data_IF_717900180415
#
_entry.id   IF_717900180415
#
_cell.length_a   1.000
_cell.length_b   1.000
_cell.length_c   1.000
_cell.angle_alpha   90.00
_cell.angle_beta   90.00
_cell.angle_gamma   90.00
#
_symmetry.space_group_name_H-M   'P 1'
#
loop_
_entity.id
_entity.type
_entity.pdbx_description
1 polymer ?
#
# COMPACT_ATOMS: atom_id res chain seq x y z
N UNK A 1 12.39 9.68 17.65
CA UNK A 1 11.19 10.43 16.55
C UNK A 1 9.55 10.43 18.13
N UNK A 2 8.98 11.43 17.81
CA UNK A 2 7.71 11.24 18.39
C UNK A 2 6.23 10.10 17.33
N UNK A 3 5.94 9.16 18.16
CA UNK A 3 5.45 8.22 17.72
C UNK A 3 4.55 8.47 16.34
N UNK A 4 3.54 10.01 16.24
CA UNK A 4 2.81 10.32 15.46
C UNK A 4 3.63 10.51 14.17
N UNK A 5 4.98 11.45 14.79
CA UNK A 5 5.52 11.92 13.64
C UNK A 5 6.52 11.12 12.94
N UNK A 6 6.99 10.02 13.49
CA UNK A 6 7.27 8.60 12.69
C UNK A 6 5.84 7.98 11.67
N UNK A 7 4.79 7.72 12.11
CA UNK A 7 3.61 7.13 11.01
C UNK A 7 3.37 8.08 10.07
N UNK A 8 3.56 9.74 10.32
CA UNK A 8 3.48 10.57 8.90
C UNK A 8 4.32 10.09 8.28
N UNK A 9 5.51 10.23 8.80
CA UNK A 9 7.09 10.37 7.55
C UNK A 9 6.95 8.87 7.01
N UNK A 10 6.74 7.70 7.77
CA UNK A 10 6.89 6.29 6.90
C UNK A 10 5.26 6.15 5.95
N UNK A 11 4.23 6.67 6.35
CA UNK A 11 3.16 6.90 5.59
C UNK A 11 3.48 7.51 4.13
N UNK A 12 4.28 8.82 4.20
CA UNK A 12 4.79 9.39 2.85
C UNK A 12 5.73 8.55 1.98
N UNK A 13 6.89 7.88 2.54
CA UNK A 13 7.64 7.24 2.36
C UNK A 13 7.06 6.06 1.32
N UNK A 14 6.07 5.71 2.15
CA UNK A 14 5.53 4.03 1.11
C UNK A 14 4.62 5.16 0.30
N UNK A 15 4.00 6.24 0.10
CA UNK A 15 3.31 6.88 -0.86
C UNK A 15 3.78 7.05 -1.77
N UNK A 16 5.39 7.89 -1.72
CA UNK A 16 5.93 8.20 -2.40
C UNK A 16 7.08 7.14 -3.33
N UNK A 17 7.56 6.15 -2.91
CA UNK A 17 8.09 4.98 -3.36
C UNK A 17 7.34 4.15 -4.01
N UNK A 18 6.13 4.18 -3.79
CA UNK A 18 5.10 3.51 -4.44
C UNK A 18 4.91 3.61 -5.61
N UNK A 19 4.09 5.29 -5.57
CA UNK A 19 3.90 6.33 -6.71
C UNK A 19 5.62 5.58 -8.27
N UNK A 20 6.54 5.63 -7.51
CA UNK A 20 7.75 5.27 -8.52
C UNK A 20 7.57 4.34 -9.26
N UNK A 21 7.16 3.24 -8.33
CA UNK A 21 7.59 2.18 -9.30
C UNK A 21 6.51 1.78 -9.57
N UNK A 22 5.28 2.06 -9.38
CA UNK A 22 3.85 1.58 -9.87
C UNK A 22 3.43 2.87 -11.05
N UNK A 23 3.48 2.82 -11.80
CA UNK A 23 2.93 4.03 -12.96
C UNK A 23 1.38 3.81 -12.57
N UNK A 24 0.57 2.82 -11.94
CA UNK A 24 -0.94 3.16 -12.43
C UNK A 24 -1.23 3.21 -10.66
N UNK A 25 -0.36 3.66 -9.85
CA UNK A 25 -0.68 4.15 -8.93
C UNK A 25 -0.35 5.73 -8.73
N UNK A 26 -1.36 6.69 -9.27
CA UNK A 26 -1.45 7.89 -9.40
C UNK A 26 -1.37 8.82 -8.11
N UNK A 27 -0.62 9.67 -7.45
CA UNK A 27 -1.01 10.51 -6.41
C UNK A 27 -0.61 11.71 -6.75
N UNK A 28 -1.49 12.56 -6.12
CA UNK A 28 -1.31 14.31 -6.34
C UNK A 28 -0.39 15.03 -5.22
N UNK A 29 0.72 15.63 -5.68
CA UNK A 29 1.90 15.74 -4.96
C UNK A 29 1.86 17.30 -4.62
N UNK A 30 0.49 18.00 -4.85
CA UNK A 30 0.07 19.58 -4.51
C UNK A 30 0.22 19.00 -3.14
N UNK A 31 0.71 20.11 -2.25
CA UNK A 31 1.22 19.91 -0.55
C UNK A 31 -0.53 20.03 0.08
N UNK A 32 -1.19 20.14 -0.30
CA UNK A 32 -2.24 20.71 0.30
C UNK A 32 -2.81 18.77 0.30
N UNK A 33 -2.99 18.25 -0.72
CA UNK A 33 -3.76 17.08 -1.30
C UNK A 33 -2.91 15.96 -0.59
N UNK A 34 -1.73 15.91 -0.88
CA UNK A 34 -0.78 14.79 -0.37
C UNK A 34 -0.87 14.67 0.60
N UNK A 35 -0.25 16.05 2.14
CA UNK A 35 -1.02 15.55 3.35
C UNK A 35 -2.16 14.88 3.55
N UNK A 36 -3.26 15.13 2.70
CA UNK A 36 -4.50 14.71 3.06
C UNK A 36 -4.71 12.86 3.03
N UNK A 37 -3.55 12.64 2.01
CA UNK A 37 -3.23 10.97 1.24
C UNK A 37 -2.46 10.49 2.19
N UNK A 38 -1.44 11.04 2.93
CA UNK A 38 -0.44 10.87 3.98
C UNK A 38 -1.45 10.28 4.93
N UNK A 39 -2.07 10.93 5.65
CA UNK A 39 -3.13 11.42 6.71
C UNK A 39 -4.04 9.89 6.44
N UNK A 40 -4.51 10.12 5.49
CA UNK A 40 -5.65 8.65 4.94
C UNK A 40 -4.96 7.19 5.06
N UNK A 41 -3.65 7.18 4.45
CA UNK A 41 -2.83 5.53 4.52
C UNK A 41 -2.39 5.61 5.74
N UNK A 42 -1.74 6.74 6.85
CA UNK A 42 -1.60 6.74 8.38
C UNK A 42 -2.71 5.80 9.34
N UNK A 43 -3.89 6.79 8.73
CA UNK A 43 -5.00 6.28 9.30
C UNK A 43 -5.51 4.79 9.05
N UNK A 44 -5.04 4.27 7.71
CA UNK A 44 -5.32 2.70 7.43
C UNK A 44 -4.84 1.96 8.05
N UNK A 45 -3.09 2.40 8.00
CA UNK A 45 -1.86 1.23 8.55
C UNK A 45 -1.81 1.53 9.94
N UNK A 46 -2.46 2.33 10.45
CA UNK A 46 -2.19 2.18 11.90
C UNK A 46 -3.53 2.52 12.91
N UNK A 47 -4.56 2.34 12.54
CA UNK A 47 -5.59 2.15 12.81
C UNK A 47 -6.63 1.26 12.24
N UNK A 48 -6.88 1.50 11.29
CA UNK A 48 -7.91 0.20 10.62
C UNK A 48 -7.33 -0.91 10.38
N UNK A 49 -5.90 -1.32 10.10
CA UNK A 49 -5.30 -3.03 10.22
C UNK A 49 -4.84 -3.12 11.17
N UNK A 50 -4.57 -2.76 12.79
CA UNK A 50 -4.47 -2.87 13.51
C UNK A 50 -5.97 -3.23 14.50
N UNK A 51 -6.12 -2.90 14.19
CA UNK A 51 -7.79 -3.20 14.51
C UNK A 51 -8.73 -4.22 14.20
N UNK A 52 -8.34 -4.68 12.71
CA UNK A 52 -8.68 -5.87 12.01
C UNK A 52 -8.00 -7.17 12.42
N UNK A 53 -6.28 -6.64 12.54
CA UNK A 53 -5.59 -7.94 13.19
C UNK A 53 -5.85 -8.32 14.22
N UNK A 54 -6.77 -7.67 15.53
CA UNK A 54 -7.16 -8.14 16.72
C UNK A 54 -8.68 -9.28 16.28
N UNK A 55 -9.52 -8.59 15.65
CA UNK A 55 -10.60 -9.00 15.06
C UNK A 55 -10.83 -10.85 14.45
N UNK A 56 -9.59 -10.42 13.30
CA UNK A 56 -9.19 -11.42 12.45
C UNK A 56 -8.44 -12.86 13.08
N UNK A 57 -7.42 -12.28 14.14
CA UNK A 57 -6.65 -13.36 15.11
C UNK A 57 -7.13 -14.87 15.13
N UNK A 58 -8.37 -14.88 15.54
CA UNK A 58 -8.47 -16.59 15.51
C UNK A 58 -8.75 -16.62 14.33
N UNK A 59 -8.83 -16.17 12.93
CA UNK A 59 -8.87 -16.98 11.81
C UNK A 59 -7.44 -16.97 11.04
N UNK A 60 -6.73 -16.08 11.59
CA UNK A 60 -5.29 -16.10 11.37
C UNK A 60 -4.38 -17.19 11.94
N UNK A 61 -4.76 -17.67 13.07
CA UNK A 61 -4.03 -19.26 13.69
C UNK A 61 -4.91 -20.14 12.32
N UNK A 62 -5.88 -20.94 12.29
CA UNK A 62 -6.38 -21.42 11.85
C UNK A 62 -5.87 -21.26 10.15
N UNK A 63 -5.66 -20.45 9.33
CA UNK A 63 -5.41 -20.10 7.96
C UNK A 63 -3.57 -19.47 7.64
N UNK A 64 -3.16 -19.93 8.64
CA UNK A 64 -1.71 -19.26 8.99
C UNK A 64 -1.65 -17.90 8.12
N UNK A 65 -2.73 -16.59 8.25
CA UNK A 65 -2.51 -15.59 7.54
C UNK A 65 -3.04 -15.63 6.37
N UNK A 66 -3.03 -16.74 5.39
CA UNK A 66 -4.09 -16.23 3.79
C UNK A 66 -5.10 -15.65 4.00
N UNK A 67 -6.19 -16.23 4.62
CA UNK A 67 -7.46 -15.22 4.47
C UNK A 67 -7.40 -14.21 5.26
N UNK A 68 -6.39 -13.71 6.34
CA UNK A 68 -6.63 -12.34 7.28
C UNK A 68 -5.56 -11.22 5.67
N UNK A 69 -4.86 -11.53 5.08
CA UNK A 69 -3.79 -10.82 3.69
C UNK A 69 -4.90 -10.46 3.05
N UNK A 70 -6.09 -11.68 2.46
CA UNK A 70 -7.16 -11.39 1.47
C UNK A 70 -8.19 -10.69 2.36
N UNK A 71 -8.79 -10.36 2.99
CA UNK A 71 -9.17 -9.53 4.00
C UNK A 71 -8.65 -8.41 4.22
N UNK A 72 -7.48 -7.93 4.42
CA UNK A 72 -6.87 -6.54 4.24
C UNK A 72 -7.03 -6.38 2.63
N UNK A 73 -6.30 -6.86 1.74
CA UNK A 73 -6.60 -6.51 0.63
C UNK A 73 -7.88 -5.65 0.43
N UNK A 74 -8.98 -6.69 1.04
CA UNK A 74 -10.35 -6.23 0.15
C UNK A 74 -10.94 -5.15 1.01
N UNK A 75 -10.26 -4.76 2.39
CA UNK A 75 -10.22 -3.46 3.24
C UNK A 75 -9.37 -2.26 2.29
N UNK A 76 -8.50 -2.22 2.04
CA UNK A 76 -7.84 -1.37 1.72
C UNK A 76 -8.19 -0.76 0.33
N UNK A 77 -8.95 -2.06 -0.51
CA UNK A 77 -9.76 -1.71 -1.62
C UNK A 77 -10.83 -0.61 -1.38
N UNK A 78 -11.60 -0.96 -0.61
CA UNK A 78 -13.27 -0.25 0.35
C UNK A 78 -12.72 1.06 0.74
N UNK A 79 -11.55 1.03 1.35
CA UNK A 79 -10.68 2.08 1.96
C UNK A 79 -10.53 3.34 0.68
N UNK A 80 -9.80 2.99 -0.60
CA UNK A 80 -9.29 3.84 -0.96
C UNK A 80 -10.28 4.35 -2.10
N UNK A 81 -11.38 3.11 -2.41
CA UNK A 81 -12.69 3.70 -3.26
C UNK A 81 -13.07 5.29 -2.68
N UNK A 82 -13.14 5.10 -1.55
CA UNK A 82 -14.29 6.14 -0.74
C UNK A 82 -14.02 7.00 -0.68
N UNK A 83 -12.31 7.33 -0.80
CA UNK A 83 -11.99 8.89 -0.71
C UNK A 83 -11.57 9.46 -1.72
N UNK A 84 -11.57 8.58 -2.34
CA UNK A 84 -10.65 9.54 -4.01
C UNK A 84 -9.40 10.63 -4.21
N UNK A 85 -8.44 9.96 -3.08
CA UNK A 85 -7.36 10.97 -2.91
C UNK A 85 -6.03 10.45 -3.72
N UNK A 86 -6.12 8.76 -4.27
CA UNK A 86 -5.43 7.75 -4.95
C UNK A 86 -5.94 7.63 -6.03
N UNK A 87 -5.46 7.69 -7.04
CA UNK A 87 -5.93 6.99 -8.32
C UNK A 87 -5.26 6.13 -8.94
N UNK A 88 -5.98 4.71 -8.76
CA UNK A 88 -5.35 3.20 -8.99
C UNK A 88 -6.29 2.91 -10.05
N UNK A 89 -4.80 3.39 -11.22
CA UNK A 89 -5.14 2.79 -12.89
C UNK A 89 -4.43 1.30 -13.32
N UNK A 90 -5.18 0.42 -14.30
CA UNK A 90 -4.53 -0.45 -15.15
C UNK A 90 -3.43 0.51 -16.20
N UNK A 91 -2.61 -0.62 -16.18
CA UNK A 91 -0.90 0.12 -16.63
C UNK A 91 -0.19 -0.70 -17.24
N UNK A 92 0.81 -0.82 -17.97
CA UNK A 92 1.42 -1.80 -18.82
C UNK A 92 2.74 -1.54 -18.25
N UNK A 93 3.30 -2.72 -17.47
CA UNK A 93 4.70 -2.66 -17.02
C UNK A 93 5.43 -2.81 -18.36
N UNK A 94 6.63 -2.48 -18.75
CA UNK A 94 7.07 -2.50 -19.81
C UNK A 94 9.05 -3.21 -19.76
N UNK A 95 8.52 -3.84 -18.62
CA UNK A 95 9.60 -5.35 -18.33
C UNK A 95 10.67 -4.25 -17.66
N UNK A 96 12.07 -4.92 -17.57
CA UNK A 96 13.00 -4.67 -16.87
C UNK A 96 13.82 -5.62 -16.92
N UNK A 97 15.30 -5.19 -17.50
CA UNK A 97 16.38 -5.92 -17.37
C UNK A 97 17.31 -5.64 -16.43
N UNK A 98 18.03 -6.24 -16.08
CA UNK A 98 18.64 -6.12 -14.92
C UNK A 98 19.94 -7.89 -14.79
N UNK A 99 21.26 -7.18 -15.03
CA UNK A 99 22.26 -8.62 -14.70
C UNK A 99 22.01 -9.68 -15.34
N UNK A 100 21.63 -9.75 -16.40
CA UNK A 100 20.79 -10.66 -16.96
C UNK A 100 19.63 -11.27 -16.93
N UNK A 101 18.82 -11.04 -16.66
CA UNK A 101 17.74 -11.01 -16.13
C UNK A 101 16.74 -10.47 -16.82
N UNK A 102 15.57 -11.02 -17.29
CA UNK A 102 14.71 -10.18 -18.20
C UNK A 102 13.09 -10.41 -17.25
N UNK A 103 13.01 -9.88 -17.08
CA UNK A 103 11.45 -9.22 -16.74
C UNK A 103 9.97 -8.97 -18.21
N UNK A 104 9.62 -9.38 -18.80
CA UNK A 104 8.99 -9.58 -19.90
C UNK A 104 7.72 -8.79 -19.40
N UNK A 105 7.75 -7.50 -20.63
CA UNK A 105 5.74 -6.24 -19.97
C UNK A 105 5.31 -7.42 -19.86
N UNK A 106 4.30 -6.89 -19.35
CA UNK A 106 3.03 -7.35 -18.30
C UNK A 106 1.78 -6.55 -18.26
N UNK A 107 0.72 -7.16 -18.67
CA UNK A 107 -0.24 -5.70 -18.31
C UNK A 107 -0.99 -6.02 -17.31
N UNK A 108 -1.08 -4.86 -16.31
CA UNK A 108 -1.34 -4.81 -14.89
C UNK A 108 -2.47 -4.28 -15.29
N UNK A 109 -3.80 -5.24 -14.53
CA UNK A 109 -5.38 -4.84 -14.37
C UNK A 109 -5.39 -4.18 -13.27
N UNK A 110 -6.42 -3.19 -13.39
CA UNK A 110 -6.98 -2.93 -11.93
C UNK A 110 -6.62 -3.73 -10.51
N UNK A 111 -7.60 -4.41 -10.54
CA UNK A 111 -7.20 -5.52 -9.15
C UNK A 111 -5.91 -5.87 -9.10
N UNK A 112 -5.19 -6.54 -9.77
CA UNK A 112 -3.78 -6.83 -9.57
C UNK A 112 -3.11 -5.10 -9.58
N UNK A 113 -3.21 -4.31 -9.88
CA UNK A 113 -3.02 -2.63 -9.23
C UNK A 113 -3.02 -2.67 -8.02
N UNK A 114 -4.79 -2.42 -7.52
CA UNK A 114 -4.66 -2.39 -5.99
C UNK A 114 -4.02 -3.39 -5.30
N UNK A 115 -3.75 -4.43 -5.72
CA UNK A 115 -3.09 -5.63 -4.80
C UNK A 115 -1.46 -5.46 -5.08
N UNK A 116 -1.09 -4.94 -5.75
CA UNK A 116 0.62 -4.76 -5.67
C UNK A 116 0.65 -3.36 -5.16
N UNK A 117 0.27 -2.20 -4.98
CA UNK A 117 -0.28 -1.12 -4.56
C UNK A 117 -0.07 -1.27 -2.46
N UNK A 118 -1.44 -1.79 -2.56
CA UNK A 118 -1.69 -2.43 -1.02
C UNK A 118 -0.68 -3.29 -0.22
N UNK A 119 0.10 -4.06 -0.90
CA UNK A 119 1.37 -4.61 -0.78
C UNK A 119 2.75 -3.69 -0.34
N UNK A 120 2.41 -2.84 -1.63
CA UNK A 120 4.05 -2.13 -1.55
C UNK A 120 4.02 -1.35 0.06
N UNK A 121 2.94 -0.73 -0.24
CA UNK A 121 2.47 0.12 0.91
C UNK A 121 2.70 -0.20 2.31
N UNK A 122 2.07 -1.67 2.31
CA UNK A 122 2.29 -2.06 3.78
C UNK A 122 3.81 -2.97 3.79
N UNK A 123 4.57 -3.30 2.78
CA UNK A 123 6.04 -4.01 2.85
C UNK A 123 6.59 -3.03 3.05
N UNK A 124 6.57 -1.46 2.51
CA UNK A 124 7.63 -0.33 2.44
C UNK A 124 7.47 0.03 4.33
N UNK A 125 6.29 0.04 4.67
CA UNK A 125 5.62 1.08 6.11
C UNK A 125 6.57 -0.47 6.89
N UNK A 126 6.20 -1.40 6.85
CA UNK A 126 6.53 -2.26 7.55
C UNK A 126 8.06 -3.05 7.74
N UNK A 127 8.77 -2.55 6.36
CA UNK A 127 10.35 -2.30 6.69
C UNK A 127 10.87 -1.18 7.53
N UNK A 128 10.58 -0.12 6.92
CA UNK A 128 10.57 0.71 7.88
C UNK A 128 10.23 1.20 9.33
N UNK A 129 8.99 0.24 9.61
CA UNK A 129 9.27 0.15 11.05
C UNK A 129 10.09 -0.83 11.69
N UNK A 130 10.77 -1.90 11.10
CA UNK A 130 11.64 -2.96 11.74
C UNK A 130 12.73 -2.34 11.50
N UNK A 131 13.29 -1.31 10.53
CA UNK A 131 14.79 -0.47 10.69
C UNK A 131 14.68 0.59 12.10
N UNK A 132 13.57 1.32 12.02
CA UNK A 132 13.59 2.75 12.96
C UNK A 132 12.41 2.88 14.10
#
# INVERSE_FOLDING_TARGET
MKKITRMLIFSALALYLTSLWNQGFKVNFTPYIFIRTILLIALFYYLVLPISKIILLPVNFITLGLLSSLIYFILFYVFISHFSLVEIKAWKFLGLTFGGLVVKPVEINYITNVFLSSFSLSLIINILELIL
#
